data_IF_540451645654
#
_entry.id   IF_540451645654
#
_cell.length_a   1.000
_cell.length_b   1.000
_cell.length_c   1.000
_cell.angle_alpha   90.00
_cell.angle_beta   90.00
_cell.angle_gamma   90.00
#
_symmetry.space_group_name_H-M   'P 1'
#
loop_
_entity.id
_entity.type
_entity.pdbx_description
1 polymer ?
#
# COMPACT_ATOMS: atom_id res chain seq x y z
N UNK A 1 -8.23 1.09 -42.59
CA UNK A 1 -7.89 0.04 -41.27
C UNK A 1 -7.33 -0.88 -41.18
N UNK A 2 -7.30 -1.34 -42.76
CA UNK A 2 -6.73 -2.62 -42.79
C UNK A 2 -5.31 -2.29 -43.67
N UNK A 3 -4.37 -0.92 -43.79
CA UNK A 3 -3.57 -0.35 -44.39
C UNK A 3 -2.53 -0.48 -43.33
N UNK A 4 -2.86 -0.03 -41.55
CA UNK A 4 -2.47 0.21 -40.73
C UNK A 4 -1.91 -0.77 -40.21
N UNK A 5 -2.67 -2.01 -39.80
CA UNK A 5 -2.51 -3.21 -39.36
C UNK A 5 -1.54 -4.07 -40.10
N UNK A 6 -1.24 -3.37 -41.24
CA UNK A 6 -0.48 -4.65 -42.37
C UNK A 6 1.32 -3.91 -42.03
N UNK A 7 0.86 -2.53 -42.01
CA UNK A 7 2.49 -2.03 -41.63
C UNK A 7 3.27 -2.41 -40.05
N UNK A 8 1.85 -2.43 -38.77
CA UNK A 8 2.20 -2.88 -37.96
C UNK A 8 3.31 -4.18 -37.80
N UNK A 9 2.13 -5.04 -38.31
CA UNK A 9 2.88 -6.12 -38.37
C UNK A 9 4.44 -6.64 -39.06
N UNK A 10 4.48 -6.09 -40.28
CA UNK A 10 5.87 -6.31 -40.82
C UNK A 10 6.52 -5.64 -39.93
N UNK A 11 6.79 -3.97 -38.78
CA UNK A 11 7.56 -3.25 -38.30
C UNK A 11 8.05 -4.64 -37.32
N UNK A 12 6.68 -5.69 -36.97
CA UNK A 12 7.55 -6.66 -35.55
C UNK A 12 8.14 -7.49 -36.41
N UNK A 13 7.56 -8.13 -37.45
CA UNK A 13 8.37 -8.91 -38.01
C UNK A 13 10.17 -9.08 -38.57
N UNK A 14 10.61 -7.70 -38.54
CA UNK A 14 11.16 -6.94 -38.56
C UNK A 14 12.40 -6.82 -37.63
N UNK A 15 11.42 -6.62 -36.42
CA UNK A 15 12.23 -6.35 -35.34
C UNK A 15 12.53 -7.89 -34.49
N UNK A 16 11.90 -8.83 -35.03
CA UNK A 16 11.67 -10.31 -34.39
C UNK A 16 12.64 -10.77 -35.52
N UNK A 17 13.21 -10.59 -36.99
CA UNK A 17 14.24 -11.17 -37.79
C UNK A 17 15.55 -10.41 -37.34
N UNK A 18 15.67 -9.07 -36.82
CA UNK A 18 16.94 -8.65 -36.38
C UNK A 18 17.48 -9.43 -34.82
N UNK A 19 16.20 -9.36 -33.74
CA UNK A 19 16.72 -10.44 -32.59
C UNK A 19 17.49 -11.56 -32.97
N UNK A 20 16.58 -12.07 -33.75
CA UNK A 20 17.20 -13.49 -34.46
C UNK A 20 18.60 -13.67 -35.27
N UNK A 21 18.64 -12.56 -35.96
CA UNK A 21 19.59 -11.75 -36.61
C UNK A 21 21.39 -11.66 -35.51
N UNK A 22 20.79 -10.88 -34.40
CA UNK A 22 21.68 -10.36 -33.66
C UNK A 22 22.02 -12.11 -32.78
N UNK A 23 21.17 -12.88 -32.79
CA UNK A 23 21.53 -13.98 -31.36
C UNK A 23 22.52 -14.73 -32.58
N UNK A 24 22.40 -15.21 -33.57
CA UNK A 24 23.75 -15.79 -34.35
C UNK A 24 24.47 -15.13 -34.62
N UNK A 25 24.78 -14.42 -34.55
CA UNK A 25 26.11 -13.03 -34.37
C UNK A 25 26.96 -13.22 -33.17
N UNK A 26 26.24 -13.67 -32.14
CA UNK A 26 27.12 -13.67 -30.73
C UNK A 26 27.64 -14.90 -30.98
N UNK A 27 27.41 -15.95 -31.36
CA UNK A 27 28.20 -17.41 -32.03
C UNK A 27 29.33 -17.38 -31.71
N UNK A 28 30.53 -16.40 -32.46
CA UNK A 28 31.77 -16.68 -33.66
C UNK A 28 32.98 -16.61 -32.46
N UNK A 29 32.35 -16.52 -31.00
CA UNK A 29 33.85 -16.78 -30.28
C UNK A 29 33.60 -17.29 -28.94
N UNK A 30 33.69 -18.75 -28.93
CA UNK A 30 34.07 -19.46 -27.79
C UNK A 30 35.01 -20.63 -27.56
N UNK A 31 35.61 -20.64 -27.06
CA UNK A 31 36.80 -21.98 -27.06
C UNK A 31 35.82 -23.29 -26.38
N UNK A 32 36.55 -24.73 -26.68
CA UNK A 32 35.93 -26.17 -26.97
C UNK A 32 35.87 -26.75 -25.19
N UNK A 33 35.51 -25.39 -24.06
CA UNK A 33 34.83 -26.14 -22.83
C UNK A 33 33.64 -26.19 -22.39
N UNK A 34 33.08 -25.91 -23.38
CA UNK A 34 31.28 -25.30 -23.35
C UNK A 34 30.43 -26.28 -24.16
N UNK A 35 31.19 -27.26 -24.82
CA UNK A 35 30.38 -28.95 -25.85
C UNK A 35 29.65 -29.29 -24.98
N UNK A 36 29.67 -29.65 -23.94
CA UNK A 36 28.92 -30.81 -22.81
C UNK A 36 27.66 -30.37 -22.36
N UNK A 37 27.55 -28.74 -22.14
CA UNK A 37 26.40 -28.68 -21.93
C UNK A 37 25.27 -28.31 -22.78
N UNK A 38 26.02 -27.73 -23.89
CA UNK A 38 24.53 -27.97 -25.50
C UNK A 38 23.87 -28.88 -25.80
N UNK A 39 24.25 -30.34 -25.22
CA UNK A 39 23.23 -31.07 -25.76
C UNK A 39 22.04 -31.36 -25.27
N UNK A 40 21.67 -30.94 -24.05
CA UNK A 40 20.69 -30.70 -22.87
C UNK A 40 19.56 -30.06 -22.95
N UNK A 41 19.86 -28.84 -23.60
CA UNK A 41 19.17 -27.84 -23.83
C UNK A 41 18.23 -27.42 -25.13
N UNK A 42 18.70 -28.16 -26.14
CA UNK A 42 17.99 -28.95 -27.53
C UNK A 42 17.09 -30.02 -27.56
N UNK A 43 15.97 -30.33 -26.93
CA UNK A 43 14.91 -31.32 -26.99
C UNK A 43 13.95 -30.24 -27.69
N UNK A 44 14.00 -31.34 -28.56
CA UNK A 44 12.51 -30.90 -29.66
C UNK A 44 11.07 -30.98 -28.81
N UNK A 45 11.30 -31.17 -28.00
CA UNK A 45 10.12 -30.89 -26.73
C UNK A 45 9.66 -29.48 -26.57
N UNK A 46 10.93 -28.78 -26.40
CA UNK A 46 10.75 -27.14 -25.71
C UNK A 46 10.55 -26.30 -26.85
N UNK A 47 10.54 -26.27 -27.89
CA UNK A 47 10.19 -25.64 -29.20
C UNK A 47 8.93 -25.76 -29.59
N UNK A 48 7.91 -27.13 -29.08
CA UNK A 48 6.69 -27.49 -29.73
C UNK A 48 5.91 -26.68 -28.42
N UNK A 49 6.12 -26.66 -27.12
CA UNK A 49 5.42 -26.34 -26.09
C UNK A 49 5.90 -24.17 -26.07
N UNK A 50 6.83 -24.11 -26.64
CA UNK A 50 6.46 -22.45 -27.22
C UNK A 50 5.85 -22.31 -28.19
N UNK A 51 6.00 -22.96 -29.40
CA UNK A 51 4.52 -22.33 -30.66
C UNK A 51 3.34 -22.53 -30.25
N UNK A 52 3.22 -23.78 -29.04
CA UNK A 52 1.52 -24.23 -28.60
C UNK A 52 1.32 -22.77 -27.87
N UNK A 53 2.15 -22.35 -27.13
CA UNK A 53 1.92 -21.40 -26.04
C UNK A 53 1.54 -19.61 -26.61
N UNK A 54 2.46 -19.40 -27.53
CA UNK A 54 2.35 -18.42 -28.55
C UNK A 54 0.78 -18.33 -29.36
N UNK A 55 0.88 -19.37 -30.11
CA UNK A 55 -0.43 -19.59 -30.58
C UNK A 55 -1.63 -19.73 -30.40
N UNK A 56 -2.01 -20.12 -28.65
CA UNK A 56 -2.92 -20.31 -28.03
C UNK A 56 -3.42 -18.81 -27.70
N UNK A 57 -2.18 -18.12 -27.28
CA UNK A 57 -2.05 -16.24 -27.08
C UNK A 57 -3.27 -16.09 -28.11
N UNK A 58 -2.32 -15.74 -29.20
CA UNK A 58 -2.66 -14.93 -30.75
C UNK A 58 -4.24 -15.44 -30.61
N UNK A 59 -4.44 -17.14 -30.25
CA UNK A 59 -5.87 -17.29 -30.60
C UNK A 59 -7.28 -16.84 -29.76
N UNK A 60 -6.49 -16.66 -28.94
CA UNK A 60 -7.06 -16.07 -27.54
C UNK A 60 -7.63 -14.36 -28.20
N UNK A 61 -6.68 -13.83 -28.52
CA UNK A 61 -6.14 -12.55 -28.59
C UNK A 61 -7.54 -12.21 -29.48
N UNK A 62 -7.58 -12.95 -30.66
CA UNK A 62 -8.14 -13.21 -32.10
C UNK A 62 -9.61 -13.36 -31.72
N UNK A 63 -10.22 -14.23 -30.65
CA UNK A 63 -11.22 -14.41 -30.66
C UNK A 63 -11.94 -13.82 -28.97
N UNK A 64 -11.19 -13.28 -28.56
CA UNK A 64 -11.80 -11.96 -27.58
C UNK A 64 -12.24 -10.88 -28.26
N UNK A 65 -11.53 -10.52 -29.12
CA UNK A 65 -11.24 -9.03 -29.70
C UNK A 65 -12.89 -9.16 -31.07
N UNK A 66 -13.48 -10.13 -31.25
CA UNK A 66 -14.34 -10.49 -31.61
C UNK A 66 -15.62 -10.37 -31.26
N UNK A 67 -15.93 -10.81 -30.22
CA UNK A 67 -17.78 -11.17 -29.40
C UNK A 67 -18.14 -10.16 -28.20
N UNK A 68 -17.11 -8.92 -27.94
CA UNK A 68 -17.77 -7.68 -26.96
C UNK A 68 -17.33 -6.46 -27.20
N UNK A 69 -18.58 -6.41 -27.72
CA UNK A 69 -19.08 -4.42 -28.10
C UNK A 69 -18.37 -3.90 -26.74
N UNK A 70 -17.46 -3.22 -26.49
CA UNK A 70 -16.76 -2.22 -25.98
C UNK A 70 -16.74 -0.54 -26.66
N UNK A 71 -17.18 0.30 -26.05
CA UNK A 71 -16.76 1.98 -25.74
C UNK A 71 -15.21 1.79 -25.84
N UNK A 72 -14.28 2.79 -26.68
CA UNK A 72 -13.18 2.92 -26.73
C UNK A 72 -12.82 3.58 -25.30
N UNK A 73 -12.01 2.95 -24.55
CA UNK A 73 -11.19 3.44 -23.36
C UNK A 73 -10.18 2.96 -23.77
N UNK A 74 -9.73 4.62 -23.46
CA UNK A 74 -7.73 4.44 -23.62
C UNK A 74 -6.92 3.95 -23.07
N UNK A 75 -6.64 2.43 -23.43
CA UNK A 75 -5.71 1.82 -22.75
C UNK A 75 -4.39 2.20 -23.07
N UNK A 76 -3.28 3.21 -22.30
CA UNK A 76 -2.39 3.86 -22.71
C UNK A 76 -1.29 2.54 -22.91
N UNK A 77 -0.44 2.72 -23.35
CA UNK A 77 0.56 1.96 -24.24
C UNK A 77 1.62 1.49 -22.55
N UNK A 78 1.54 1.76 -21.60
CA UNK A 78 2.29 1.46 -20.53
C UNK A 78 1.75 0.30 -19.85
N UNK A 79 0.73 0.25 -20.26
CA UNK A 79 -0.42 -0.94 -19.48
C UNK A 79 -0.09 -2.54 -20.06
N UNK A 80 0.60 -2.35 -21.25
CA UNK A 80 0.83 -3.60 -22.14
C UNK A 80 1.94 -3.93 -21.96
N UNK A 81 2.95 -2.93 -21.51
CA UNK A 81 4.57 -3.04 -21.54
C UNK A 81 4.54 -4.03 -20.30
N UNK A 82 3.89 -3.22 -18.92
CA UNK A 82 3.91 -4.57 -17.70
C UNK A 82 3.10 -5.67 -17.61
N UNK A 83 2.42 -5.70 -18.67
CA UNK A 83 1.76 -7.45 -18.53
C UNK A 83 2.51 -8.02 -19.43
N UNK A 84 3.86 -7.83 -20.16
CA UNK A 84 4.61 -8.45 -20.88
C UNK A 84 5.76 -8.78 -20.13
N UNK A 85 6.45 -7.76 -18.91
CA UNK A 85 7.09 -8.04 -18.56
C UNK A 85 6.74 -8.74 -16.86
N UNK A 86 5.95 -8.93 -16.88
CA UNK A 86 5.42 -10.12 -15.64
C UNK A 86 5.27 -11.43 -16.56
N UNK A 87 4.58 -11.50 -17.48
CA UNK A 87 4.90 -12.82 -18.56
C UNK A 87 6.24 -13.43 -18.97
N UNK A 88 7.01 -12.81 -19.48
CA UNK A 88 8.77 -13.21 -19.42
C UNK A 88 9.26 -13.12 -18.47
N UNK A 89 8.75 -13.08 -17.11
CA UNK A 89 10.00 -12.82 -15.89
C UNK A 89 9.55 -14.34 -15.44
N UNK A 90 8.59 -15.35 -15.88
CA UNK A 90 8.36 -16.46 -14.61
C UNK A 90 8.98 -17.58 -14.81
N UNK A 91 9.93 -17.40 -15.55
CA UNK A 91 11.30 -18.42 -14.81
C UNK A 91 12.54 -18.04 -14.36
N UNK A 92 12.43 -16.68 -13.44
CA UNK A 92 13.34 -16.74 -12.86
C UNK A 92 12.89 -16.69 -10.89
N UNK A 93 13.78 -17.60 -10.40
CA UNK A 93 13.35 -18.11 -8.82
C UNK A 93 12.26 -16.84 -8.38
N UNK A 94 11.35 -17.44 -7.21
CA UNK A 94 10.44 -17.09 -6.16
C UNK A 94 10.43 -15.87 -6.08
N UNK A 95 11.97 -15.43 -5.79
CA UNK A 95 12.66 -14.07 -4.97
C UNK A 95 12.30 -12.91 -6.27
N UNK A 96 11.99 -13.00 -7.71
CA UNK A 96 11.74 -12.17 -8.59
C UNK A 96 10.82 -11.24 -8.63
N UNK A 97 9.64 -11.23 -7.55
CA UNK A 97 7.66 -11.31 -7.90
C UNK A 97 7.47 -10.20 -7.27
N UNK A 98 8.85 -9.63 -6.61
CA UNK A 98 8.44 -8.24 -6.14
C UNK A 98 9.24 -7.38 -6.23
N UNK A 99 8.87 -5.51 -6.49
CA UNK A 99 9.43 -5.03 -7.02
C UNK A 99 10.71 -4.34 -6.44
N UNK A 100 11.66 -3.80 -6.56
CA UNK A 100 12.88 -3.24 -6.05
C UNK A 100 13.66 -4.25 -5.13
N UNK A 101 13.83 -5.58 -5.84
CA UNK A 101 14.72 -6.07 -5.14
C UNK A 101 14.29 -6.71 -3.73
N UNK A 102 13.37 -6.13 -3.29
CA UNK A 102 12.40 -6.60 -1.94
C UNK A 102 11.92 -8.06 -1.79
N UNK A 103 11.73 -8.27 -0.36
CA UNK A 103 10.70 -9.61 -0.72
C UNK A 103 8.99 -9.51 -0.42
N UNK A 104 9.05 -8.02 -0.16
CA UNK A 104 7.22 -7.96 -0.09
C UNK A 104 7.37 -6.90 -0.68
N UNK A 105 5.47 -6.50 -0.81
CA UNK A 105 5.36 -5.62 -1.44
C UNK A 105 5.05 -4.36 -0.63
N UNK A 106 6.23 -2.75 -1.12
CA UNK A 106 6.38 -1.86 -0.93
C UNK A 106 5.53 -0.98 -1.48
N UNK A 107 4.75 0.11 -0.29
CA UNK A 107 4.07 0.88 -1.24
C UNK A 107 4.70 2.05 -1.49
N UNK A 108 5.72 2.29 -1.39
CA UNK A 108 7.20 2.89 -1.82
C UNK A 108 7.24 2.78 -3.41
N UNK A 109 7.34 1.47 -3.21
CA UNK A 109 7.88 0.92 -4.42
C UNK A 109 6.66 0.83 -5.93
N UNK A 110 5.49 0.71 -5.13
CA UNK A 110 4.11 1.38 -5.67
C UNK A 110 4.42 1.98 -6.53
N UNK A 111 4.43 3.64 -5.90
CA UNK A 111 4.28 4.77 -6.57
C UNK A 111 5.13 5.09 -7.43
N UNK A 112 6.91 4.39 -7.03
CA UNK A 112 7.84 4.70 -8.15
C UNK A 112 7.58 3.50 -9.31
N UNK A 113 6.82 2.57 -9.20
CA UNK A 113 6.50 1.85 -10.45
C UNK A 113 5.50 2.24 -11.89
N UNK A 114 4.19 3.51 -10.79
CA UNK A 114 3.07 4.04 -11.63
C UNK A 114 3.58 5.28 -11.82
N UNK A 115 4.63 6.16 -10.83
CA UNK A 115 4.92 7.77 -11.42
C UNK A 115 6.19 7.50 -11.69
N UNK A 116 7.28 7.18 -11.31
CA UNK A 116 8.85 6.96 -11.53
C UNK A 116 9.21 7.60 -10.52
N UNK A 117 9.03 8.14 -9.67
CA UNK A 117 8.71 8.39 -8.39
C UNK A 117 8.14 8.44 -7.29
N UNK A 118 9.25 8.65 -5.78
CA UNK A 118 8.03 8.31 -4.45
C UNK A 118 7.37 9.40 -4.03
N UNK A 119 6.48 9.06 -4.06
CA UNK A 119 5.08 10.09 -2.98
C UNK A 119 5.34 10.21 -1.49
N UNK A 120 5.64 11.95 -0.59
CA UNK A 120 6.07 12.12 0.22
C UNK A 120 4.60 12.18 1.02
N UNK A 121 4.16 11.46 2.25
CA UNK A 121 3.02 11.70 2.73
C UNK A 121 3.19 12.94 3.88
N UNK A 122 2.54 14.07 3.61
CA UNK A 122 2.62 15.27 4.11
C UNK A 122 1.57 15.22 5.64
N UNK A 123 1.76 15.42 6.64
CA UNK A 123 0.65 15.44 7.54
C UNK A 123 0.06 16.92 7.93
N UNK A 124 -1.52 16.43 7.75
CA UNK A 124 -2.28 17.45 7.48
C UNK A 124 -3.34 17.48 9.00
N UNK A 125 -3.67 18.84 9.65
CA UNK A 125 -3.98 18.58 10.64
C UNK A 125 -5.26 19.95 10.46
N UNK A 126 -6.31 19.30 10.04
CA UNK A 126 -7.61 20.34 9.60
C UNK A 126 -8.48 20.78 10.45
N UNK A 127 -8.91 20.55 11.81
CA UNK A 127 -9.06 20.23 12.81
C UNK A 127 -10.48 19.56 12.95
N UNK A 128 -10.35 18.39 12.42
CA UNK A 128 -11.44 17.53 12.70
C UNK A 128 -11.59 17.08 14.15
N UNK A 129 -12.61 15.95 14.56
CA UNK A 129 -12.66 15.52 16.10
C UNK A 129 -13.08 14.22 15.62
N UNK A 130 -13.34 13.27 16.71
CA UNK A 130 -13.84 11.95 16.73
C UNK A 130 -15.35 11.70 17.40
N UNK A 131 -16.23 10.88 16.90
CA UNK A 131 -17.57 10.66 17.96
C UNK A 131 -17.22 9.99 19.48
N UNK A 132 -15.93 9.63 18.94
CA UNK A 132 -15.70 8.72 20.03
C UNK A 132 -14.65 9.56 21.16
N UNK A 133 -14.83 10.99 20.87
CA UNK A 133 -14.12 12.03 22.15
C UNK A 133 -15.35 13.07 22.31
N UNK A 134 -16.40 13.51 21.32
CA UNK A 134 -17.37 14.31 21.52
C UNK A 134 -18.60 13.91 22.10
N UNK A 135 -18.23 12.75 22.62
CA UNK A 135 -20.16 12.00 22.77
C UNK A 135 -21.02 11.46 22.17
N UNK A 136 -20.71 11.59 21.07
CA UNK A 136 -21.84 11.11 20.08
C UNK A 136 -21.88 9.48 20.08
N UNK A 137 -20.48 8.90 20.32
CA UNK A 137 -20.09 7.61 20.21
C UNK A 137 -19.78 7.12 21.95
N UNK A 138 -18.95 7.77 22.51
CA UNK A 138 -18.31 7.92 23.41
C UNK A 138 -17.65 9.11 23.67
N UNK A 139 -16.82 9.24 25.24
CA UNK A 139 -15.84 9.85 25.94
C UNK A 139 -14.23 10.12 25.86
N UNK A 140 -13.36 10.91 25.65
CA UNK A 140 -12.07 10.33 25.48
C UNK A 140 -11.55 9.85 24.75
N UNK A 141 -12.02 9.06 23.84
CA UNK A 141 -11.31 8.39 22.75
C UNK A 141 -10.77 6.88 23.06
N UNK A 142 -10.20 6.32 22.25
CA UNK A 142 -9.95 4.98 22.14
C UNK A 142 -8.52 4.76 23.54
N UNK A 143 -8.49 3.93 24.57
CA UNK A 143 -7.47 4.11 25.25
C UNK A 143 -6.36 4.74 24.88
N UNK A 144 -5.69 3.86 23.92
CA UNK A 144 -4.43 4.53 23.40
C UNK A 144 -4.09 5.37 22.53
N UNK A 145 -4.86 6.30 22.33
CA UNK A 145 -4.90 7.63 21.29
C UNK A 145 -4.76 8.54 22.12
N UNK A 146 -3.35 9.49 21.84
CA UNK A 146 -2.65 10.59 21.80
C UNK A 146 -2.81 10.95 20.93
N UNK A 147 -3.18 12.09 19.71
CA UNK A 147 -2.81 12.61 18.61
C UNK A 147 -1.45 13.38 18.83
N UNK A 148 -1.44 14.10 19.92
CA UNK A 148 0.20 14.83 19.99
C UNK A 148 1.09 13.87 19.88
N UNK A 149 0.94 12.82 20.62
CA UNK A 149 2.33 11.85 19.95
C UNK A 149 2.65 11.38 18.44
N UNK A 150 1.92 11.79 17.74
CA UNK A 150 1.64 11.55 16.25
C UNK A 150 2.24 12.29 15.16
N UNK A 151 2.09 13.61 15.68
CA UNK A 151 2.21 14.60 14.92
C UNK A 151 3.42 15.37 14.49
N UNK A 152 3.86 15.78 13.45
CA UNK A 152 5.02 16.64 13.29
C UNK A 152 4.96 18.23 13.22
N UNK A 153 5.63 18.19 14.11
CA UNK A 153 6.02 20.17 14.31
C UNK A 153 5.23 21.25 13.45
N UNK A 154 5.28 20.44 12.15
CA UNK A 154 4.57 21.79 11.20
C UNK A 154 2.85 21.21 11.33
N UNK A 155 2.18 20.48 11.60
CA UNK A 155 0.61 19.79 11.40
C UNK A 155 -0.01 20.77 12.99
N UNK A 156 -0.71 21.88 12.65
CA UNK A 156 -0.68 22.40 13.96
C UNK A 156 -2.42 22.80 13.19
N UNK A 157 -3.65 22.49 14.70
CA UNK A 157 -4.77 23.02 14.19
C UNK A 157 -5.19 24.59 13.53
N UNK A 158 -3.79 25.69 14.23
CA UNK A 158 -3.92 27.12 14.52
C UNK A 158 -3.14 27.22 12.85
N UNK A 159 -2.68 26.26 12.00
CA UNK A 159 -2.01 26.96 10.63
C UNK A 159 -3.60 26.90 9.67
N UNK A 160 -3.17 27.51 8.80
CA UNK A 160 -4.11 26.95 7.19
C UNK A 160 -3.55 25.98 6.58
N UNK A 161 -4.16 25.18 5.93
CA UNK A 161 -3.91 23.87 5.16
C UNK A 161 -2.33 24.45 3.91
N UNK A 162 -2.56 25.41 3.32
CA UNK A 162 -1.28 25.83 2.58
C UNK A 162 0.32 26.41 3.55
N UNK A 163 -0.12 26.51 4.40
CA UNK A 163 1.04 26.89 5.71
C UNK A 163 1.56 25.60 6.25
N UNK A 164 0.32 24.58 6.63
CA UNK A 164 1.20 23.28 6.82
C UNK A 164 1.40 22.18 5.95
N UNK A 165 1.26 22.26 4.46
CA UNK A 165 1.99 21.99 3.05
C UNK A 165 3.21 22.53 3.02
N UNK A 166 3.54 23.73 3.00
CA UNK A 166 4.83 24.55 2.53
C UNK A 166 5.71 23.79 3.56
N UNK A 167 5.53 23.89 5.41
CA UNK A 167 6.19 23.85 5.88
C UNK A 167 6.84 22.26 6.12
N UNK A 168 5.90 21.23 5.64
CA UNK A 168 5.92 19.73 5.24
C UNK A 168 6.87 19.71 4.49
N UNK A 169 6.61 20.29 3.28
CA UNK A 169 7.85 20.37 2.40
C UNK A 169 9.03 20.58 2.68
N UNK A 170 9.01 21.42 3.34
CA UNK A 170 10.37 22.11 3.85
C UNK A 170 11.35 20.56 4.90
N UNK A 171 10.22 20.62 5.88
CA UNK A 171 10.53 19.17 6.68
C UNK A 171 11.40 18.47 6.34
N UNK A 172 10.56 17.75 4.96
CA UNK A 172 11.02 16.38 4.37
C UNK A 172 11.94 16.75 3.35
N UNK A 173 12.24 18.44 2.89
CA UNK A 173 12.72 18.56 1.94
C UNK A 173 14.67 18.20 2.24
N UNK A 174 15.28 17.75 3.59
CA UNK A 174 16.46 17.56 3.48
C UNK A 174 16.36 16.15 3.96
N UNK A 175 15.54 15.54 3.85
CA UNK A 175 15.26 13.59 3.83
C UNK A 175 15.21 13.32 2.44
N UNK A 176 14.23 13.83 1.88
CA UNK A 176 13.77 13.43 0.51
C UNK A 176 14.15 14.34 -0.64
N UNK A 177 15.15 14.57 -0.86
CA UNK A 177 15.56 16.00 -2.31
C UNK A 177 15.15 16.00 -3.08
N UNK A 178 15.13 14.69 -3.66
CA UNK A 178 14.57 14.04 -5.30
C UNK A 178 13.05 14.23 -4.97
N UNK A 179 12.09 14.32 -3.99
CA UNK A 179 10.55 14.58 -4.05
C UNK A 179 10.03 15.93 -4.45
N UNK A 180 9.10 15.82 -5.87
CA UNK A 180 8.27 16.57 -6.48
C UNK A 180 7.50 17.04 -5.72
N UNK A 181 6.86 15.81 -5.91
CA UNK A 181 5.43 15.66 -5.96
C UNK A 181 4.82 15.03 -4.36
N UNK A 182 3.62 15.34 -3.73
CA UNK A 182 3.69 15.15 -2.45
C UNK A 182 1.97 14.25 -1.76
N UNK A 183 1.56 13.75 -1.01
CA UNK A 183 0.37 13.49 -0.84
C UNK A 183 -0.28 14.51 0.09
N UNK A 184 -1.22 14.89 0.40
CA UNK A 184 -1.77 15.75 1.53
C UNK A 184 -2.31 14.80 2.49
N UNK A 185 -2.24 14.51 3.70
CA UNK A 185 -2.18 13.37 4.25
C UNK A 185 -3.31 13.70 5.59
N UNK A 186 -4.32 13.84 5.75
CA UNK A 186 -5.45 14.22 6.74
C UNK A 186 -5.72 12.66 7.79
N UNK A 187 -4.76 13.23 8.90
CA UNK A 187 -4.06 11.77 9.73
C UNK A 187 -4.84 12.38 10.88
N UNK A 188 -5.20 13.12 11.71
CA UNK A 188 -5.72 13.73 13.22
C UNK A 188 -6.89 13.46 12.99
N UNK A 189 -7.48 12.25 13.99
CA UNK A 189 -8.85 11.62 14.22
C UNK A 189 -9.38 11.08 13.29
N UNK A 190 -10.50 11.66 13.20
CA UNK A 190 -11.46 11.71 11.95
C UNK A 190 -11.79 12.13 10.79
N UNK A 191 -11.10 12.01 9.81
CA UNK A 191 -11.16 13.17 8.70
C UNK A 191 -12.23 12.91 7.52
N UNK A 192 -13.25 12.14 8.07
CA UNK A 192 -14.65 12.01 7.16
C UNK A 192 -15.70 12.49 8.27
N UNK A 193 -15.22 12.58 9.42
CA UNK A 193 -16.08 12.86 10.67
C UNK A 193 -17.21 14.59 10.63
N UNK A 194 -17.24 15.13 9.11
CA UNK A 194 -17.73 16.54 9.06
C UNK A 194 -19.01 16.15 7.91
N UNK A 195 -20.18 17.40 7.87
CA UNK A 195 -20.80 17.08 6.98
C UNK A 195 -19.82 17.50 5.54
N UNK A 196 -20.60 16.91 4.04
CA UNK A 196 -19.80 16.53 2.80
C UNK A 196 -19.13 18.13 2.34
N UNK A 197 -19.84 19.25 2.59
CA UNK A 197 -19.96 20.31 2.06
C UNK A 197 -18.29 21.13 2.80
N UNK A 198 -18.10 20.42 4.04
CA UNK A 198 -16.93 20.91 5.02
C UNK A 198 -15.84 19.48 4.12
N UNK A 199 -15.76 18.55 3.94
CA UNK A 199 -14.54 17.67 3.46
C UNK A 199 -14.55 18.33 1.90
N UNK A 200 -15.64 18.86 1.12
CA UNK A 200 -14.78 19.39 -0.16
C UNK A 200 -14.50 20.26 -0.05
N UNK A 201 -14.97 21.50 0.66
CA UNK A 201 -13.84 22.25 0.81
C UNK A 201 -12.34 22.22 1.51
N UNK A 202 -12.19 21.71 2.14
CA UNK A 202 -10.79 21.07 3.06
C UNK A 202 -9.81 20.21 2.02
N UNK A 203 -10.45 19.22 1.00
CA UNK A 203 -9.77 18.81 0.24
C UNK A 203 -9.71 19.11 -0.93
N UNK A 204 -10.34 20.08 -1.50
CA UNK A 204 -10.19 21.17 -2.66
C UNK A 204 -9.07 22.13 -2.18
N UNK A 205 -9.36 22.63 -1.01
CA UNK A 205 -8.31 23.47 -0.75
C UNK A 205 -6.87 23.26 -0.98
N UNK A 206 -6.34 21.84 0.52
CA UNK A 206 -5.41 20.72 0.02
C UNK A 206 -4.59 20.92 -1.27
N UNK A 207 -5.68 20.00 -2.44
CA UNK A 207 -5.52 19.89 -3.86
C UNK A 207 -5.24 21.20 -4.35
N UNK A 208 -5.46 22.18 -4.19
CA UNK A 208 -5.10 23.52 -4.74
C UNK A 208 -3.42 23.66 -4.90
N UNK A 209 -2.80 23.12 -3.92
CA UNK A 209 -1.41 23.79 -3.95
C UNK A 209 -0.67 23.08 -5.12
N UNK A 210 0.11 23.25 -5.57
CA UNK A 210 0.80 23.40 -7.20
C UNK A 210 1.35 21.62 -6.68
N UNK A 211 1.93 21.41 -5.83
CA UNK A 211 2.92 20.17 -5.03
C UNK A 211 2.38 19.10 -4.90
N UNK A 212 0.80 19.43 -4.22
CA UNK A 212 -0.33 18.06 -4.26
C UNK A 212 -0.51 17.51 -5.11
N UNK A 213 -0.40 15.76 -5.70
CA UNK A 213 -1.19 15.19 -6.34
C UNK A 213 -1.98 14.58 -6.04
N UNK A 214 -2.07 14.50 -4.88
CA UNK A 214 -2.86 13.82 -4.16
C UNK A 214 -3.78 13.97 -2.58
N UNK A 215 -4.73 13.22 -2.00
CA UNK A 215 -5.00 13.28 -0.56
C UNK A 215 -5.10 11.95 -0.29
N UNK A 216 -4.48 11.50 1.01
CA UNK A 216 -5.02 10.30 1.96
C UNK A 216 -5.57 10.64 3.16
N UNK A 217 -6.75 9.88 3.57
CA UNK A 217 -7.39 10.22 4.43
C UNK A 217 -7.19 8.90 5.36
N UNK A 218 -7.18 9.76 6.42
CA UNK A 218 -7.25 8.74 7.66
C UNK A 218 -8.45 9.27 8.71
N UNK A 219 -8.85 7.71 8.79
CA UNK A 219 -10.33 7.88 9.16
C UNK A 219 -10.93 6.89 10.03
N UNK A 220 -12.57 6.88 10.71
CA UNK A 220 -12.61 5.39 11.36
C UNK A 220 -13.67 4.78 10.15
N UNK A 221 -13.98 3.61 10.67
CA UNK A 221 -14.42 2.89 9.58
C UNK A 221 -16.35 3.32 9.71
N UNK A 222 -16.51 3.80 11.04
CA UNK A 222 -18.14 3.95 11.07
C UNK A 222 -18.06 5.79 10.87
N UNK A 223 -17.59 6.40 10.06
CA UNK A 223 -17.38 7.74 9.95
C UNK A 223 -17.71 8.16 8.47
N UNK A 224 -17.79 6.94 7.80
CA UNK A 224 -17.81 6.86 6.30
C UNK A 224 -19.53 6.64 5.69
N UNK A 225 -20.07 6.89 4.80
CA UNK A 225 -20.98 6.78 4.31
C UNK A 225 -21.17 7.07 2.96
N UNK A 226 -21.99 6.65 1.82
CA UNK A 226 -22.22 6.40 0.36
C UNK A 226 -21.74 7.87 -0.11
N UNK A 227 -22.33 8.85 0.18
CA UNK A 227 -22.01 9.84 -0.06
C UNK A 227 -21.19 10.45 -0.22
N UNK A 228 -20.15 10.14 1.09
CA UNK A 228 -18.75 10.73 0.95
C UNK A 228 -18.26 9.61 -0.10
N UNK A 229 -17.88 8.56 0.19
CA UNK A 229 -17.38 7.67 -1.04
C UNK A 229 -17.71 7.88 -2.34
N UNK A 230 -18.86 8.45 -3.12
CA UNK A 230 -19.17 9.15 -4.06
C UNK A 230 -18.47 9.87 -4.47
N UNK A 231 -18.81 10.98 -3.42
CA UNK A 231 -17.39 12.22 -3.44
C UNK A 231 -16.15 11.64 -3.76
N UNK A 232 -15.60 10.58 -3.29
CA UNK A 232 -14.49 10.46 -3.39
C UNK A 232 -14.00 9.75 -4.67
N UNK A 233 -14.84 9.32 -5.05
CA UNK A 233 -14.50 8.70 -6.18
C UNK A 233 -14.80 9.52 -7.49
N UNK A 234 -15.80 10.80 -7.30
CA UNK A 234 -15.81 11.70 -8.31
C UNK A 234 -14.44 12.66 -8.40
N UNK A 235 -13.99 12.83 -7.09
CA UNK A 235 -12.87 13.01 -7.10
C UNK A 235 -11.72 12.47 -7.76
N UNK A 236 -10.67 11.15 -7.41
CA UNK A 236 -10.45 10.55 -8.49
C UNK A 236 -10.37 10.60 -9.20
N UNK A 237 -11.94 10.82 -9.98
CA UNK A 237 -11.64 10.67 -11.45
C UNK A 237 -11.88 11.91 -12.36
N UNK A 238 -11.72 12.96 -11.03
CA UNK A 238 -11.71 14.64 -11.55
C UNK A 238 -12.50 15.16 -12.15
N UNK A 239 -14.30 14.73 -11.57
CA UNK A 239 -15.18 14.69 -12.28
C UNK A 239 -15.83 16.40 -11.49
N UNK A 240 -14.77 16.63 -10.27
CA UNK A 240 -15.27 17.77 -9.10
C UNK A 240 -14.17 18.79 -8.95
N UNK A 241 -13.13 18.53 -9.83
CA UNK A 241 -11.92 19.58 -10.31
C UNK A 241 -11.62 20.32 -11.00
N UNK A 242 -11.86 21.54 -11.61
CA UNK A 242 -12.01 21.84 -12.91
C UNK A 242 -10.07 22.03 -13.01
N UNK A 243 -10.24 21.85 -14.38
CA UNK A 243 -8.65 22.59 -14.80
C UNK A 243 -7.57 21.67 -14.12
N UNK A 244 -8.03 20.41 -13.09
CA UNK A 244 -7.04 20.04 -12.69
C UNK A 244 -5.90 19.78 -13.92
N UNK A 245 -4.45 19.85 -13.17
CA UNK A 245 -3.05 19.64 -14.13
C UNK A 245 -2.15 19.15 -13.30
N UNK A 246 -1.53 18.12 -13.34
CA UNK A 246 -0.51 18.00 -12.73
C UNK A 246 0.56 16.85 -13.90
N UNK A 247 1.80 17.54 -13.76
CA UNK A 247 2.83 16.45 -14.48
C UNK A 247 2.79 14.85 -14.21
N UNK A 248 2.46 14.32 -14.96
CA UNK A 248 2.55 12.72 -14.54
C UNK A 248 1.28 12.42 -14.01
N UNK A 249 0.04 13.38 -13.65
CA UNK A 249 -1.09 13.20 -13.07
C UNK A 249 -2.28 13.21 -13.76
N UNK A 250 -2.73 12.68 -14.16
CA UNK A 250 -4.37 13.07 -15.12
C UNK A 250 -5.77 13.24 -14.26
N UNK A 251 -5.39 12.36 -12.91
CA UNK A 251 -6.18 12.94 -12.02
C UNK A 251 -5.38 12.90 -10.70
N UNK A 252 -6.37 13.60 -9.77
CA UNK A 252 -5.99 13.44 -7.94
C UNK A 252 -5.67 12.02 -7.46
N UNK A 253 -4.95 11.58 -7.18
CA UNK A 253 -4.85 10.05 -6.23
C UNK A 253 -5.83 10.58 -5.00
N UNK A 254 -6.31 9.71 -4.56
CA UNK A 254 -7.03 9.80 -3.84
C UNK A 254 -7.64 8.55 -2.70
N UNK A 255 -7.43 8.43 -1.66
CA UNK A 255 -6.74 7.20 -0.63
C UNK A 255 -7.34 7.10 0.57
N UNK A 256 -8.36 6.16 0.76
CA UNK A 256 -8.89 6.09 2.10
C UNK A 256 -8.11 5.04 2.96
N UNK A 257 -7.49 5.56 4.16
CA UNK A 257 -7.37 4.73 5.14
C UNK A 257 -7.61 4.51 6.55
N UNK A 258 -8.49 3.02 7.23
CA UNK A 258 -9.23 3.03 8.12
C UNK A 258 -8.15 2.86 9.38
N UNK A 259 -8.33 3.26 10.23
CA UNK A 259 -8.33 2.94 11.73
C UNK A 259 -8.83 1.50 12.52
N UNK A 260 -8.72 0.51 11.96
CA UNK A 260 -9.60 -0.80 11.86
C UNK A 260 -8.94 -1.42 13.59
N UNK A 261 -7.66 -1.32 13.60
CA UNK A 261 -6.67 -1.42 14.56
C UNK A 261 -6.75 -3.19 15.13
N UNK A 262 -7.89 -3.60 15.16
CA UNK A 262 -7.82 -5.00 15.71
C UNK A 262 -9.06 -5.87 14.69
N UNK A 263 -8.53 -6.88 14.74
CA UNK A 263 -10.01 -8.14 14.29
C UNK A 263 -10.97 -8.83 15.01
N UNK A 264 -10.92 -8.29 16.46
CA UNK A 264 -11.50 -9.17 17.37
C UNK A 264 -12.08 -8.10 18.13
N UNK A 265 -13.51 -8.14 17.91
CA UNK A 265 -14.76 -7.15 18.56
C UNK A 265 -14.22 -7.15 20.37
N UNK A 266 -14.17 -8.19 20.79
CA UNK A 266 -13.45 -8.25 22.18
C UNK A 266 -12.67 -7.54 22.35
N UNK A 267 -11.58 -7.03 22.02
CA UNK A 267 -9.94 -6.00 22.04
C UNK A 267 -10.60 -5.27 21.64
N UNK A 268 -11.61 -4.67 20.23
CA UNK A 268 -12.08 -3.41 20.08
C UNK A 268 -13.01 -2.42 21.40
N UNK A 269 -13.86 -3.43 22.05
CA UNK A 269 -14.38 -2.98 22.50
C UNK A 269 -13.46 -2.52 24.26
N UNK A 270 -12.48 -3.51 24.55
CA UNK A 270 -11.69 -3.44 25.77
C UNK A 270 -10.91 -2.21 25.60
N UNK A 271 -10.46 -1.68 24.43
CA UNK A 271 -9.92 -0.33 23.81
C UNK A 271 -10.57 0.55 23.85
N UNK A 272 -11.96 0.60 23.83
CA UNK A 272 -13.23 1.79 23.22
C UNK A 272 -13.38 2.29 22.34
N UNK A 273 -12.55 0.83 21.51
CA UNK A 273 -12.56 1.44 19.80
C UNK A 273 -14.56 1.95 19.39
N UNK A 274 -15.60 1.50 19.73
CA UNK A 274 -16.81 2.04 19.69
C UNK A 274 -17.27 1.98 18.31
N UNK A 275 -16.68 0.90 17.71
CA UNK A 275 -16.98 0.33 15.81
C UNK A 275 -16.69 -0.94 16.29
N UNK A 276 -17.17 -2.06 15.91
CA UNK A 276 -16.94 -3.71 15.27
C UNK A 276 -16.21 -4.14 14.26
N UNK A 277 -15.74 -5.13 14.19
CA UNK A 277 -15.06 -5.92 13.01
C UNK A 277 -15.78 -5.52 11.74
N UNK A 278 -17.39 -5.66 11.77
CA UNK A 278 -18.41 -6.11 10.70
C UNK A 278 -18.40 -4.67 10.33
N UNK A 279 -18.10 -3.37 10.88
CA UNK A 279 -18.55 -2.32 10.45
C UNK A 279 -17.42 -1.82 9.60
N UNK A 280 -15.77 -2.02 10.28
CA UNK A 280 -14.45 -1.67 9.33
C UNK A 280 -14.96 -2.84 8.23
N UNK A 281 -15.08 -4.17 8.30
CA UNK A 281 -15.18 -4.98 6.46
C UNK A 281 -16.31 -4.29 5.75
N UNK A 282 -17.31 -3.50 6.20
CA UNK A 282 -18.30 -2.87 5.34
C UNK A 282 -18.08 -1.85 5.14
N UNK A 283 -16.77 -0.94 5.62
CA UNK A 283 -16.18 0.10 5.11
C UNK A 283 -15.72 0.18 4.13
N UNK A 284 -14.26 -1.16 3.88
CA UNK A 284 -13.38 -1.19 2.83
C UNK A 284 -13.87 -1.85 1.88
N UNK A 285 -15.80 -2.54 2.03
CA UNK A 285 -15.98 -3.24 0.82
C UNK A 285 -16.34 -2.26 -0.01
N UNK A 286 -17.15 -0.90 0.92
CA UNK A 286 -18.28 -0.02 0.36
C UNK A 286 -17.18 1.16 -0.32
N UNK A 287 -15.75 0.88 0.09
CA UNK A 287 -14.80 1.54 -0.76
C UNK A 287 -14.24 0.99 -2.02
N UNK A 288 -13.96 0.13 -1.59
CA UNK A 288 -13.57 -0.91 -2.96
C UNK A 288 -14.43 -0.89 -3.71
N UNK A 289 -15.73 -1.46 -3.85
CA UNK A 289 -16.96 -1.15 -5.14
C UNK A 289 -17.06 0.05 -5.90
N UNK A 290 -16.62 1.52 -5.06
CA UNK A 290 -16.46 2.50 -5.95
C UNK A 290 -15.06 2.70 -5.95
N UNK A 291 -14.09 1.97 -6.54
CA UNK A 291 -12.74 1.68 -7.25
C UNK A 291 -11.62 2.29 -6.95
N UNK A 292 -12.04 2.94 -5.14
CA UNK A 292 -10.95 3.50 -4.19
C UNK A 292 -10.14 2.94 -3.41
N UNK A 293 -8.68 3.02 -3.47
CA UNK A 293 -7.68 2.19 -3.06
C UNK A 293 -8.07 1.99 -1.21
N UNK A 294 -8.46 1.58 -0.70
CA UNK A 294 -8.73 1.38 0.30
C UNK A 294 -7.09 0.66 1.42
N UNK A 295 -7.48 1.57 2.48
CA UNK A 295 -5.99 1.34 3.29
C UNK A 295 -6.15 0.64 4.72
N UNK A 296 -5.74 -0.08 5.48
CA UNK A 296 -5.88 -0.59 7.20
C UNK A 296 -5.23 -0.72 7.87
N UNK A 297 -5.11 0.09 9.35
CA UNK A 297 -4.46 0.57 10.27
C UNK A 297 -4.54 -0.35 11.20
N UNK A 298 -3.24 -1.51 11.84
CA UNK A 298 -3.14 -2.50 12.75
C UNK A 298 -2.78 -2.50 13.48
N UNK A 299 -2.67 -2.09 15.49
CA UNK A 299 -2.22 -2.24 16.22
C UNK A 299 -1.34 -3.76 16.57
N UNK A 300 -0.45 -3.99 16.53
CA UNK A 300 -0.19 -5.55 17.24
C UNK A 300 0.21 -5.26 19.14
N UNK A 301 -0.59 -5.80 19.66
CA UNK A 301 -0.36 -6.27 20.77
C UNK A 301 -1.24 -4.91 21.99
N UNK A 302 -2.43 -5.07 21.22
CA UNK A 302 -3.20 -4.94 21.93
C UNK A 302 -3.52 -5.73 23.03
N UNK A 303 -4.09 -5.02 24.49
CA UNK A 303 -4.29 -6.15 25.88
C UNK A 303 -5.38 -7.06 25.12
N UNK A 304 -4.55 -8.08 26.04
CA UNK A 304 -5.14 -9.46 25.60
C UNK A 304 -5.45 -10.47 24.21
N UNK A 305 -4.75 -9.53 23.24
CA UNK A 305 -4.20 -10.38 22.03
C UNK A 305 -2.83 -11.25 22.40
N UNK A 306 -2.98 -12.29 21.83
CA UNK A 306 -1.99 -12.95 21.74
C UNK A 306 -1.16 -13.28 20.61
N UNK A 307 -0.20 -13.77 20.32
CA UNK A 307 0.68 -14.07 18.70
C UNK A 307 -0.15 -14.64 17.98
N UNK A 308 -0.77 -15.87 18.40
CA UNK A 308 -1.72 -16.54 17.70
C UNK A 308 -2.72 -16.10 17.32
N UNK A 309 -3.39 -15.21 18.10
CA UNK A 309 -4.60 -14.30 17.43
C UNK A 309 -3.81 -13.17 16.50
N UNK A 310 -3.30 -12.60 16.34
CA UNK A 310 -1.99 -11.85 15.70
C UNK A 310 -2.04 -12.31 14.20
N UNK A 311 -1.09 -13.80 14.44
CA UNK A 311 -1.09 -14.30 13.34
C UNK A 311 -2.53 -15.19 12.57
N UNK A 312 -3.59 -15.41 13.24
CA UNK A 312 -4.82 -15.98 12.19
C UNK A 312 -5.41 -14.89 12.18
N UNK A 313 -5.33 -13.58 12.37
CA UNK A 313 -6.04 -12.30 12.05
C UNK A 313 -5.49 -12.14 10.26
N UNK A 314 -4.36 -12.73 9.71
CA UNK A 314 -3.60 -12.46 8.57
C UNK A 314 -4.90 -12.95 7.45
N UNK A 315 -5.14 -14.00 7.75
CA UNK A 315 -6.50 -14.69 6.60
C UNK A 315 -8.08 -13.67 6.66
N UNK A 316 -8.23 -13.10 7.53
CA UNK A 316 -9.47 -11.75 7.61
C UNK A 316 -8.72 -10.36 6.75
N UNK A 317 -7.43 -10.34 7.20
CA UNK A 317 -7.05 -9.29 6.52
C UNK A 317 -6.99 -9.64 4.72
N UNK A 318 -6.23 -10.91 4.85
CA UNK A 318 -5.81 -11.48 3.14
C UNK A 318 -7.24 -11.56 2.68
N UNK A 319 -8.94 -11.64 3.48
CA UNK A 319 -10.02 -11.53 2.30
C UNK A 319 -10.07 -10.66 2.20
N UNK A 320 -10.44 -9.39 2.73
CA UNK A 320 -10.19 -8.02 2.86
C UNK A 320 -9.97 -7.38 1.41
N UNK A 321 -10.78 -6.51 0.56
CA UNK A 321 -10.42 -6.11 -0.84
C UNK A 321 -9.69 -4.97 0.14
N UNK A 322 -8.42 -5.02 0.77
CA UNK A 322 -7.63 -3.78 0.95
C UNK A 322 -6.58 -3.37 -0.01
N UNK A 323 -6.13 -2.99 -0.40
CA UNK A 323 -4.87 -1.96 -1.46
C UNK A 323 -3.99 -1.83 -0.58
N UNK A 324 -3.66 -1.60 0.90
CA UNK A 324 -2.79 -1.52 1.97
C UNK A 324 -3.25 -1.64 2.50
N UNK A 325 -1.97 -2.06 3.65
CA UNK A 325 -1.85 -2.13 5.52
C UNK A 325 -0.87 -1.27 5.72
N UNK A 326 -0.72 -1.03 7.57
CA UNK A 326 0.01 -0.41 8.26
C UNK A 326 -0.15 -1.16 9.46
N UNK A 327 1.18 -1.55 9.71
CA UNK A 327 1.21 -2.18 11.59
C UNK A 327 2.10 -1.26 11.77
N UNK A 328 1.59 -1.26 13.52
CA UNK A 328 2.37 -0.91 14.21
C UNK A 328 2.25 -1.47 15.59
N UNK A 329 3.70 -1.75 16.01
CA UNK A 329 3.28 -2.48 17.91
C UNK A 329 2.43 -1.52 18.48
N UNK A 330 1.78 -1.57 19.83
CA UNK A 330 0.98 -0.89 20.39
C UNK A 330 2.18 -0.18 21.61
N UNK A 331 2.17 1.44 21.27
CA UNK A 331 3.34 2.02 22.08
C UNK A 331 2.30 2.71 23.39
N UNK A 332 3.40 2.49 24.24
CA UNK A 332 2.46 2.95 25.95
C UNK A 332 2.79 4.33 26.05
N UNK A 333 1.41 5.52 25.61
CA UNK A 333 1.80 6.51 25.97
C UNK A 333 1.29 7.51 26.93
N UNK A 334 2.38 8.08 27.65
CA UNK A 334 1.93 8.92 28.63
C UNK A 334 0.65 9.45 28.84
N UNK A 335 -0.39 9.20 29.85
CA UNK A 335 -1.48 10.35 30.12
C UNK A 335 -2.94 9.59 30.11
N UNK A 336 -2.60 8.29 28.87
CA UNK A 336 -3.43 7.41 28.20
C UNK A 336 -4.02 6.95 29.17
N UNK A 337 -5.06 6.08 28.76
CA UNK A 337 -6.01 4.93 29.49
C UNK A 337 -4.98 3.96 29.70
N UNK A 338 -4.47 3.33 28.24
CA UNK A 338 -3.68 2.11 27.97
C UNK A 338 -2.26 2.06 28.96
N UNK A 339 -1.88 3.31 29.14
CA UNK A 339 -0.64 3.76 30.21
C UNK A 339 -1.15 2.89 31.53
N UNK A 340 -2.26 3.43 32.16
CA UNK A 340 -2.92 2.75 33.64
C UNK A 340 -3.13 1.48 33.37
N UNK A 341 -3.84 0.97 32.26
CA UNK A 341 -4.05 -0.19 32.53
C UNK A 341 -2.79 -1.60 31.96
N UNK A 342 -1.65 -0.83 31.49
CA UNK A 342 -0.63 -1.67 31.52
C UNK A 342 0.35 -1.75 32.53
N UNK A 343 0.02 -0.68 33.65
CA UNK A 343 0.68 -0.78 34.88
C UNK A 343 -0.11 -1.54 36.14
N UNK A 344 -1.23 -1.81 35.87
CA UNK A 344 -2.28 -2.91 36.40
C UNK A 344 -2.05 -4.00 36.23
N UNK A 345 -1.89 -4.26 35.04
CA UNK A 345 -2.23 -5.78 34.15
C UNK A 345 -1.37 -5.56 32.91
N UNK A 346 0.40 -5.73 33.37
CA UNK A 346 1.03 -6.06 32.60
C UNK A 346 1.41 -7.44 31.63
N UNK A 347 0.38 -8.27 32.21
CA UNK A 347 0.42 -9.62 31.50
C UNK A 347 -0.14 -9.41 30.23
N UNK A 348 -1.22 -8.67 30.36
CA UNK A 348 -1.91 -8.54 29.23
C UNK A 348 -1.82 -8.27 28.04
N UNK A 349 -0.23 -7.91 27.84
CA UNK A 349 -0.07 -7.22 26.81
C UNK A 349 1.27 -7.48 26.12
N UNK A 350 1.34 -7.57 24.95
CA UNK A 350 2.02 -8.52 24.54
C UNK A 350 3.36 -7.62 24.35
N UNK A 351 4.34 -7.67 25.12
CA UNK A 351 5.95 -6.70 24.49
C UNK A 351 6.64 -7.86 23.77
N UNK A 352 7.33 -7.84 22.81
CA UNK A 352 8.45 -8.03 22.04
C UNK A 352 10.11 -6.88 21.91
N UNK A 353 11.10 -7.94 22.00
CA UNK A 353 12.04 -7.54 21.85
C UNK A 353 12.22 -7.36 20.72
N UNK A 354 12.98 -6.23 19.92
CA UNK A 354 13.51 -6.18 18.51
C UNK A 354 13.60 -7.55 17.54
N UNK A 355 14.28 -8.24 17.97
CA UNK A 355 14.74 -9.43 17.34
C UNK A 355 13.39 -10.12 17.04
N UNK A 356 12.23 -10.44 18.34
CA UNK A 356 11.59 -11.15 17.95
C UNK A 356 10.26 -10.97 17.19
N UNK A 357 9.99 -9.37 17.48
CA UNK A 357 8.97 -8.56 16.46
C UNK A 357 9.19 -8.37 15.12
N UNK A 358 10.74 -8.98 15.05
CA UNK A 358 10.97 -8.84 13.22
C UNK A 358 10.88 -9.82 12.89
N UNK A 359 10.96 -11.03 13.92
CA UNK A 359 10.15 -12.31 12.86
C UNK A 359 9.21 -12.61 13.15
N UNK A 360 8.11 -12.40 13.93
CA UNK A 360 6.76 -12.07 14.10
C UNK A 360 6.12 -11.22 12.76
N UNK A 361 6.75 -10.69 12.52
CA UNK A 361 6.70 -9.52 11.46
C UNK A 361 6.46 -10.36 10.12
N UNK A 362 7.85 -10.81 9.80
CA UNK A 362 8.04 -11.41 8.91
C UNK A 362 7.28 -13.09 8.88
N UNK A 363 6.64 -13.60 10.39
CA UNK A 363 5.24 -14.40 9.98
C UNK A 363 4.37 -14.37 9.80
N UNK A 364 3.72 -12.45 10.31
CA UNK A 364 2.52 -11.90 9.12
C UNK A 364 2.81 -11.89 7.92
N UNK A 365 3.78 -11.74 7.21
CA UNK A 365 3.99 -11.34 6.21
C UNK A 365 3.96 -12.44 4.97
N UNK A 366 4.29 -13.68 5.83
CA UNK A 366 4.51 -14.38 4.98
C UNK A 366 2.69 -15.11 4.93
N UNK A 367 1.88 -14.82 5.67
CA UNK A 367 0.64 -15.45 5.36
C UNK A 367 -0.11 -14.51 5.15
N UNK A 368 0.03 -12.95 4.46
CA UNK A 368 -0.93 -11.98 4.06
C UNK A 368 -0.76 -12.71 2.36
N UNK A 369 -1.80 -11.96 1.68
CA UNK A 369 -1.90 -12.34 0.16
C UNK A 369 -0.60 -11.63 -0.45
N UNK A 370 0.02 -12.17 -1.29
CA UNK A 370 1.30 -10.91 -1.86
C UNK A 370 1.15 -9.76 -2.47
N UNK A 371 -0.11 -9.29 -3.40
CA UNK A 371 -0.53 -8.55 -3.63
C UNK A 371 -0.99 -7.04 -3.00
N UNK A 372 -1.03 -7.50 -1.79
CA UNK A 372 -1.31 -5.96 -0.59
C UNK A 372 -0.10 -5.42 -0.52
N UNK A 373 -0.22 -4.05 -0.64
CA UNK A 373 0.98 -3.11 -0.15
C UNK A 373 1.11 -3.00 1.28
N UNK A 374 2.32 -3.15 1.42
CA UNK A 374 2.87 -2.91 3.08
C UNK A 374 3.32 -1.31 3.05
N UNK A 375 3.20 -0.44 4.27
CA UNK A 375 3.01 0.61 4.14
C UNK A 375 3.96 1.05 5.24
N UNK A 376 3.99 0.42 6.36
CA UNK A 376 4.87 0.23 7.64
C UNK A 376 4.47 -0.62 8.28
N UNK A 377 5.21 -1.19 8.95
CA UNK A 377 5.83 -2.54 9.93
C UNK A 377 5.98 -2.25 11.23
N UNK A 378 6.68 -0.88 11.64
CA UNK A 378 6.23 -0.72 13.17
C UNK A 378 6.15 1.19 13.62
N UNK A 379 5.56 1.89 14.14
CA UNK A 379 5.55 3.06 14.63
C UNK A 379 6.76 3.53 15.49
N UNK A 380 6.85 4.90 15.12
CA UNK A 380 8.13 5.67 15.85
C UNK A 380 6.53 6.82 16.90
N UNK A 381 7.77 7.03 18.38
CA UNK A 381 6.97 8.37 19.30
C UNK A 381 8.22 8.32 19.58
N UNK A 382 8.15 10.05 19.73
CA UNK A 382 9.16 10.63 20.00
C UNK A 382 9.22 10.39 21.58
N UNK A 383 10.27 10.10 22.07
CA UNK A 383 10.51 9.56 23.58
C UNK A 383 9.67 10.57 24.55
N UNK A 384 9.84 11.57 24.37
CA UNK A 384 9.14 12.75 25.37
C UNK A 384 7.56 12.14 26.10
N UNK A 385 7.15 11.51 25.04
CA UNK A 385 5.44 10.92 25.29
C UNK A 385 5.30 9.45 25.79
N UNK A 386 6.53 8.70 25.94
CA UNK A 386 6.35 7.46 26.27
C UNK A 386 7.47 7.04 27.78
N UNK A 387 7.62 6.51 28.57
CA UNK A 387 7.95 6.59 30.11
C UNK A 387 9.31 5.45 29.58
N UNK A 388 9.01 4.88 28.93
CA UNK A 388 10.37 3.89 28.30
C UNK A 388 10.01 3.82 26.68
N UNK A 389 10.99 3.73 25.75
CA UNK A 389 11.52 3.44 24.61
C UNK A 389 11.46 1.86 24.34
N UNK A 390 10.33 1.19 23.51
CA UNK A 390 10.38 0.25 23.54
C UNK A 390 11.94 -0.46 22.94
N UNK A 391 12.44 -0.19 22.15
CA UNK A 391 13.30 -0.36 21.60
C UNK A 391 14.75 0.51 21.16
N UNK A 392 14.63 1.42 22.29
CA UNK A 392 15.24 2.45 22.07
C UNK A 392 15.08 3.35 21.27
N UNK A 393 16.00 4.10 20.53
CA UNK A 393 15.69 5.17 19.69
C UNK A 393 15.95 4.64 18.42
N UNK A 394 15.18 3.11 18.09
CA UNK A 394 15.71 2.96 16.69
C UNK A 394 14.94 3.61 15.78
N UNK A 395 15.17 3.62 14.51
CA UNK A 395 14.51 4.87 14.10
C UNK A 395 13.68 3.34 12.43
N UNK A 396 12.52 4.00 12.26
CA UNK A 396 11.34 2.82 11.39
C UNK A 396 12.66 2.69 10.13
N UNK A 397 13.77 3.19 9.30
CA UNK A 397 14.30 3.01 8.47
C UNK A 397 15.51 1.94 8.80
N UNK A 398 15.50 2.17 10.26
CA UNK A 398 16.37 1.05 10.42
C UNK A 398 15.62 0.04 10.95
N UNK A 399 14.69 -0.35 11.45
CA UNK A 399 13.60 -1.70 11.16
C UNK A 399 13.42 -2.20 9.85
N UNK A 400 13.40 -1.37 8.84
CA UNK A 400 13.08 -1.66 7.46
C UNK A 400 14.64 -2.45 7.11
N UNK A 401 15.07 -1.79 7.39
CA UNK A 401 16.75 -2.09 6.98
C UNK A 401 16.49 -4.12 7.77
N UNK A 402 16.81 -3.94 8.87
CA UNK A 402 17.03 -5.29 9.67
C UNK A 402 15.92 -5.77 9.21
N UNK A 403 14.63 -5.50 8.80
CA UNK A 403 13.79 -6.50 8.49
C UNK A 403 13.94 -7.50 7.02
N UNK A 404 14.33 -6.59 6.01
CA UNK A 404 15.33 -6.49 4.83
C UNK A 404 16.11 -8.06 4.78
N UNK A 405 17.37 -7.69 6.22
CA UNK A 405 18.32 -8.51 6.10
C UNK A 405 18.14 -9.86 6.42
N UNK A 406 16.29 -9.84 7.54
CA UNK A 406 16.33 -11.00 8.26
C UNK A 406 15.39 -12.05 7.18
N UNK A 407 14.39 -11.14 6.45
CA UNK A 407 13.79 -11.70 5.20
C UNK A 407 14.76 -13.03 4.57
N UNK A 408 16.24 -11.99 3.80
CA UNK A 408 16.87 -12.76 3.18
C UNK A 408 17.74 -13.90 3.99
N UNK A 409 18.62 -13.63 5.10
CA UNK A 409 18.12 -14.35 6.41
C UNK A 409 17.59 -16.06 6.02
N UNK A 410 16.17 -15.46 6.51
CA UNK A 410 15.07 -16.97 6.03
C UNK A 410 14.96 -17.42 5.25
N UNK A 411 15.31 -16.79 3.97
CA UNK A 411 14.80 -17.26 2.63
C UNK A 411 13.41 -16.85 2.60
N UNK A 412 12.92 -16.12 3.01
CA UNK A 412 11.43 -15.84 2.78
C UNK A 412 10.94 -14.57 2.24
N UNK A 413 9.50 -14.76 1.58
CA UNK A 413 9.28 -13.33 1.36
C UNK A 413 7.24 -13.39 1.60
N UNK A 414 6.59 -12.39 1.30
CA UNK A 414 5.43 -12.00 1.40
C UNK A 414 4.43 -13.29 0.55
N UNK A 415 3.82 -13.59 1.37
CA UNK A 415 2.44 -14.83 0.52
C UNK A 415 3.18 -16.19 0.37
N UNK A 416 4.20 -16.54 0.83
CA UNK A 416 4.87 -17.48 1.29
C UNK A 416 3.91 -18.89 1.83
N UNK A 417 3.60 -18.43 2.80
CA UNK A 417 2.58 -19.22 3.80
C UNK A 417 0.85 -19.31 3.25
N UNK A 418 0.35 -17.65 2.15
CA UNK A 418 -0.86 -17.69 2.19
C UNK A 418 -1.90 -18.42 1.75
N UNK A 419 -2.67 -19.30 2.01
CA UNK A 419 -3.29 -20.01 0.98
C UNK A 419 -4.49 -19.02 0.47
N UNK A 420 -4.73 -19.84 -1.00
CA UNK A 420 -5.02 -19.08 -1.96
C UNK A 420 -6.36 -18.70 -2.17
N UNK A 421 -7.13 -19.80 -0.74
CA UNK A 421 -8.72 -19.60 -0.72
C UNK A 421 -9.07 -18.67 -0.03
N UNK A 422 -7.92 -17.93 0.29
CA UNK A 422 -8.17 -16.36 1.57
C UNK A 422 -8.66 -15.53 0.43
N UNK A 423 -8.20 -15.09 -0.71
CA UNK A 423 -9.02 -14.16 -1.58
C UNK A 423 -8.98 -14.77 -2.79
#
# INVERSE_FOLDING_TARGET
MIIFATQSLKNNLVIFARLVGLYSLSHQSCTSSTLHLRKEIYSRKSFTNLYQLIFSCLLRYILFDRFVPRKPHYFGAGNMKFQVDCLMNENTSALSGFPDGKRYNTFVGYYKRLYGERLQKLVIDAGFTCPNRDGTVGYGGCSFCDNAAFHPSYSTVGKSLSMQIDEGIEFHRVRYRNTKHYLAYFQSYSNTYAPLARLRQLYLEALAHPQIVGIVIGTRPDCIDEEKLDFLADLRDGRVIDGWHRDGFGAPLVKVEYGIESCYDKTLARVGRGHDVATAERAVRLTAERGLEPGAHFILGLPGETRSMLTAQCSFISSLPLHSVKFHQLQIVKGTRIEKEFAAVPQDFLRMELPEYLDFVIDILERLRPDLYIERVAGEVPPRFVNETQWGLVRNFQILHMLDDRLAERDTWQGRLAVSDDF
#
